data_IF_028359393441
#
_entry.id   IF_028359393441
#
_cell.length_a   1.000
_cell.length_b   1.000
_cell.length_c   1.000
_cell.angle_alpha   90.00
_cell.angle_beta   90.00
_cell.angle_gamma   90.00
#
_symmetry.space_group_name_H-M   'P 1'
#
loop_
_entity.id
_entity.type
_entity.pdbx_description
1 polymer ?
#
# COMPACT_ATOMS: atom_id res chain seq x y z
N UNK A 1 -4.27 -0.46 14.03
CA UNK A 1 -3.65 -0.66 12.45
C UNK A 1 -3.52 -2.12 11.91
N UNK A 2 -2.93 -2.91 13.00
CA UNK A 2 -2.31 -4.41 12.21
C UNK A 2 -4.45 -5.25 12.52
N UNK A 3 -4.54 -4.95 13.13
CA UNK A 3 -6.13 -5.57 13.85
C UNK A 3 -7.28 -5.09 12.53
N UNK A 4 -7.31 -3.52 12.50
CA UNK A 4 -8.37 -3.16 11.66
C UNK A 4 -7.64 -3.79 10.07
N UNK A 5 -6.44 -4.15 9.54
CA UNK A 5 -6.01 -4.08 8.01
C UNK A 5 -6.82 -6.04 7.98
N UNK A 6 -5.78 -6.83 8.89
CA UNK A 6 -6.97 -7.87 9.29
C UNK A 6 -7.98 -8.28 9.16
N UNK A 7 -9.27 -7.39 9.25
CA UNK A 7 -10.44 -7.48 9.80
C UNK A 7 -10.63 -7.51 8.30
N UNK A 8 -10.52 -6.34 7.84
CA UNK A 8 -10.68 -5.21 6.83
C UNK A 8 -10.39 -6.49 5.19
N UNK A 9 -9.47 -7.21 5.16
CA UNK A 9 -9.07 -8.45 4.78
C UNK A 9 -9.90 -9.15 4.77
N UNK A 10 -10.34 -9.81 5.65
CA UNK A 10 -11.19 -10.65 5.94
C UNK A 10 -12.54 -11.04 5.48
N UNK A 11 -12.85 -9.09 5.59
CA UNK A 11 -14.40 -9.31 5.23
C UNK A 11 -14.42 -9.02 3.76
N UNK A 12 -12.91 -8.65 3.23
CA UNK A 12 -13.17 -8.37 1.80
C UNK A 12 -12.78 -9.93 0.78
N UNK A 13 -12.28 -10.96 1.33
CA UNK A 13 -11.92 -12.29 1.07
C UNK A 13 -12.83 -12.89 1.01
N UNK A 14 -13.98 -13.15 1.98
CA UNK A 14 -15.15 -13.73 1.92
C UNK A 14 -15.85 -13.52 0.98
N UNK A 15 -16.04 -12.89 0.11
CA UNK A 15 -16.95 -12.77 -0.95
C UNK A 15 -15.70 -13.16 -2.58
N UNK A 16 -14.52 -13.20 -2.84
CA UNK A 16 -13.73 -13.42 -3.51
C UNK A 16 -13.85 -14.92 -4.08
N UNK A 17 -13.74 -14.94 -5.78
CA UNK A 17 -13.53 -16.04 -6.38
C UNK A 17 -12.38 -16.14 -6.94
N UNK A 18 -11.58 -16.98 -6.86
CA UNK A 18 -10.28 -17.42 -7.88
C UNK A 18 -8.74 -15.98 -7.09
N UNK A 19 -7.95 -16.45 -7.75
CA UNK A 19 -6.38 -15.78 -7.68
C UNK A 19 -6.43 -14.42 -7.86
N UNK A 20 -6.04 -13.77 -6.85
CA UNK A 20 -5.70 -12.15 -6.61
C UNK A 20 -5.03 -11.20 -5.63
N UNK A 21 -4.64 -10.31 -6.13
CA UNK A 21 -4.02 -9.66 -4.68
C UNK A 21 -4.74 -8.65 -4.33
N UNK A 22 -4.82 -8.25 -3.10
CA UNK A 22 -5.29 -7.60 -2.48
C UNK A 22 -4.09 -6.45 -1.73
N UNK A 23 -4.16 -4.92 -2.50
CA UNK A 23 -3.60 -3.86 -2.13
C UNK A 23 -3.83 -2.91 -0.73
N UNK A 24 -3.86 -2.64 0.30
CA UNK A 24 -3.95 -1.84 0.66
C UNK A 24 -3.45 -0.23 0.34
N UNK A 25 -4.33 0.76 -0.20
CA UNK A 25 -3.66 1.89 -1.06
C UNK A 25 -2.77 2.77 -0.01
N UNK A 26 -3.55 2.98 1.65
CA UNK A 26 -3.04 3.97 1.94
C UNK A 26 -2.28 3.50 3.27
N UNK A 27 -0.95 4.28 3.74
CA UNK A 27 -0.43 3.49 5.08
C UNK A 27 0.57 4.81 5.61
N UNK A 28 1.07 4.49 6.25
CA UNK A 28 2.04 5.61 6.84
C UNK A 28 3.61 5.86 7.24
N UNK A 29 4.42 6.98 6.59
CA UNK A 29 5.81 6.63 6.29
C UNK A 29 6.66 7.69 7.21
N UNK A 30 7.10 6.85 8.48
CA UNK A 30 7.59 7.49 9.45
C UNK A 30 9.25 7.49 9.36
N UNK A 31 9.48 9.05 9.20
CA UNK A 31 10.67 9.63 9.09
C UNK A 31 11.27 9.63 10.73
N UNK A 32 12.26 8.84 11.06
CA UNK A 32 12.87 8.77 12.11
C UNK A 32 13.68 10.15 13.05
N UNK A 33 14.49 10.47 11.11
CA UNK A 33 15.34 11.40 11.50
C UNK A 33 14.65 13.21 12.05
N UNK A 34 13.48 13.10 11.55
CA UNK A 34 12.63 14.64 11.87
C UNK A 34 11.67 14.07 12.55
N UNK A 35 11.29 12.72 12.92
CA UNK A 35 9.95 12.45 14.06
C UNK A 35 8.80 12.90 13.54
N UNK A 36 8.46 12.40 11.90
CA UNK A 36 6.98 12.74 11.66
C UNK A 36 6.33 12.03 10.79
N UNK A 37 5.36 11.39 10.99
CA UNK A 37 4.39 10.09 9.83
C UNK A 37 3.86 10.84 9.23
N UNK A 38 3.66 10.57 7.53
CA UNK A 38 3.36 11.07 6.51
C UNK A 38 1.91 9.77 6.64
N UNK A 39 0.85 10.32 5.69
CA UNK A 39 -0.12 9.33 5.15
C UNK A 39 0.06 9.58 3.93
N UNK A 40 0.73 8.10 3.16
CA UNK A 40 0.93 7.74 1.80
C UNK A 40 -0.22 7.02 0.89
N UNK A 41 -0.72 7.63 -0.14
CA UNK A 41 -1.21 6.85 -1.46
C UNK A 41 -0.30 5.90 -2.02
N UNK A 42 -0.05 5.08 -1.84
CA UNK A 42 0.50 4.25 -2.52
C UNK A 42 0.13 3.00 -3.40
N UNK A 43 -0.27 2.99 -4.77
CA UNK A 43 -0.87 2.06 -5.72
C UNK A 43 0.17 0.97 -5.81
N UNK A 44 1.49 0.98 -5.84
CA UNK A 44 2.57 -0.08 -6.01
C UNK A 44 2.83 -0.50 -4.73
N UNK A 45 2.36 -0.29 -3.69
CA UNK A 45 3.27 -0.82 -2.28
C UNK A 45 3.74 -2.16 -2.30
N UNK A 46 4.38 -2.35 -0.96
CA UNK A 46 4.87 -4.18 -1.21
C UNK A 46 3.97 -4.67 -0.20
N UNK A 47 3.21 -3.77 0.43
CA UNK A 47 2.02 -4.64 1.58
C UNK A 47 0.35 -5.18 0.81
N UNK A 48 1.22 -6.23 0.30
CA UNK A 48 0.28 -7.22 -0.33
C UNK A 48 -0.41 -8.33 0.16
N UNK A 49 -1.59 -8.80 0.20
CA UNK A 49 -1.95 -9.95 0.56
C UNK A 49 -2.08 -10.42 -0.84
N UNK A 50 -1.84 -12.11 -1.47
CA UNK A 50 -2.44 -12.64 -2.46
C UNK A 50 -3.45 -13.82 -1.70
N UNK A 51 -4.46 -13.79 -2.22
CA UNK A 51 -5.47 -14.86 -2.47
C UNK A 51 -5.32 -15.64 -3.29
N UNK A 52 -6.12 -17.06 -3.05
CA UNK A 52 -6.21 -17.83 -3.90
C UNK A 52 -6.78 -19.12 -3.48
N UNK A 53 -7.96 -19.55 -4.58
CA UNK A 53 -8.85 -21.37 -3.97
C UNK A 53 -8.01 -22.07 -3.30
N UNK A 54 -7.86 -22.75 -2.67
CA UNK A 54 -6.96 -24.21 -1.74
C UNK A 54 -7.77 -25.32 -2.72
N UNK A 55 -7.06 -25.50 -3.36
CA UNK A 55 -7.63 -26.60 -4.37
C UNK A 55 -6.40 -27.36 -5.39
N UNK A 56 -6.71 -27.78 -5.98
CA UNK A 56 -5.72 -29.00 -7.21
C UNK A 56 -4.72 -27.79 -8.20
N UNK A 57 -5.23 -27.27 -8.42
CA UNK A 57 -4.66 -26.20 -9.14
C UNK A 57 -3.64 -25.24 -8.10
N UNK A 58 -3.59 -25.14 -7.21
CA UNK A 58 -3.10 -24.19 -5.98
C UNK A 58 -1.97 -24.10 -6.23
N UNK A 59 -0.81 -23.43 -6.35
CA UNK A 59 0.46 -22.56 -6.35
C UNK A 59 1.53 -22.33 -5.08
N UNK A 60 2.62 -23.40 -5.34
CA UNK A 60 3.46 -23.05 -4.57
C UNK A 60 4.53 -21.78 -5.43
N UNK A 61 3.98 -20.52 -4.09
CA UNK A 61 5.14 -19.36 -5.08
C UNK A 61 6.63 -19.63 -4.18
N UNK A 62 7.66 -19.42 -5.02
CA UNK A 62 9.33 -19.42 -4.57
C UNK A 62 9.19 -17.55 -4.28
N UNK A 63 8.47 -16.93 -5.10
CA UNK A 63 8.81 -15.93 -5.08
C UNK A 63 8.13 -14.60 -5.85
N UNK A 64 7.71 -13.31 -5.39
CA UNK A 64 6.60 -12.81 -6.31
C UNK A 64 6.94 -11.52 -5.91
N UNK A 65 7.44 -11.15 -7.43
CA UNK A 65 7.96 -9.23 -6.67
C UNK A 65 7.05 -8.38 -6.66
N UNK A 66 6.77 -7.56 -6.14
CA UNK A 66 5.77 -6.83 -5.82
C UNK A 66 5.76 -6.06 -7.07
N UNK A 67 6.82 -5.30 -7.30
CA UNK A 67 6.95 -4.59 -8.28
C UNK A 67 6.01 -4.87 -9.76
N UNK A 68 5.83 -6.15 -10.34
CA UNK A 68 5.22 -7.32 -11.06
C UNK A 68 3.78 -7.55 -11.01
N UNK A 69 3.80 -7.92 -9.08
CA UNK A 69 2.76 -8.88 -9.01
C UNK A 69 1.34 -8.29 -9.09
N UNK A 70 1.28 -6.79 -9.07
CA UNK A 70 -0.13 -5.65 -9.54
C UNK A 70 -0.43 -6.31 -11.15
N UNK A 71 0.51 -6.51 -12.21
CA UNK A 71 0.39 -6.66 -13.02
C UNK A 71 0.20 -7.96 -13.60
N UNK A 72 0.81 -9.21 -12.94
CA UNK A 72 0.44 -10.11 -13.06
C UNK A 72 -0.73 -11.22 -12.78
N UNK A 73 -1.45 -10.62 -11.74
CA UNK A 73 -2.63 -10.70 -10.72
C UNK A 73 -3.87 -9.98 -10.99
N UNK A 74 -5.37 -10.26 -11.19
CA UNK A 74 -6.13 -9.45 -10.61
C UNK A 74 -5.74 -8.34 -9.18
N UNK A 75 -5.53 -7.24 -9.04
CA UNK A 75 -5.81 -6.53 -7.98
C UNK A 75 -7.07 -5.81 -7.46
N UNK A 76 -7.17 -6.10 -6.60
CA UNK A 76 -8.26 -5.38 -5.74
C UNK A 76 -7.43 -4.00 -4.46
N UNK A 77 -7.82 -2.93 -4.75
CA UNK A 77 -7.85 -1.52 -4.80
C UNK A 77 -8.32 -1.40 -3.40
N UNK A 78 -7.56 -1.42 -1.86
CA UNK A 78 -8.76 -1.12 -0.64
C UNK A 78 -7.89 0.48 -0.43
N UNK A 79 -9.08 0.96 -0.51
CA UNK A 79 -8.84 2.47 0.09
C UNK A 79 -9.70 2.63 1.48
N UNK A 80 -8.94 3.30 1.81
CA UNK A 80 -9.68 3.99 3.38
C UNK A 80 -8.82 4.91 3.92
N UNK A 81 -9.98 5.22 4.77
CA UNK A 81 -9.81 6.58 5.79
C UNK A 81 -8.11 6.86 6.41
N UNK A 82 -8.03 5.73 6.73
CA UNK A 82 -7.18 5.93 7.53
C UNK A 82 -5.86 4.83 6.98
N UNK A 83 -4.71 5.08 7.51
CA UNK A 83 -3.81 4.16 6.93
C UNK A 83 -3.78 2.47 7.40
N UNK A 84 -3.62 1.78 6.65
CA UNK A 84 -3.53 0.00 7.19
C UNK A 84 -1.74 -0.51 7.75
N UNK A 85 -0.74 0.22 6.54
CA UNK A 85 0.40 -0.06 6.90
C UNK A 85 1.19 1.01 7.46
N UNK A 86 2.51 0.57 7.85
CA UNK A 86 3.52 1.38 8.48
C UNK A 86 4.73 1.17 8.13
N UNK A 87 5.81 2.07 7.48
CA UNK A 87 6.82 1.78 6.66
C UNK A 87 7.82 2.64 8.09
N UNK A 88 8.94 2.40 8.65
CA UNK A 88 9.93 2.76 8.84
C UNK A 88 10.93 3.19 8.21
N UNK A 89 11.48 4.64 7.21
CA UNK A 89 12.59 5.10 7.13
C UNK A 89 13.88 5.90 8.22
N UNK A 90 14.70 5.18 8.04
CA UNK A 90 16.16 5.49 8.72
C UNK A 90 17.15 6.32 7.69
N UNK A 91 17.89 7.54 8.12
CA UNK A 91 18.63 8.23 7.44
C UNK A 91 19.64 7.45 6.23
N UNK A 92 19.84 6.21 6.31
CA UNK A 92 20.62 5.35 5.62
C UNK A 92 19.54 4.95 4.37
N UNK A 93 18.95 4.93 4.80
CA UNK A 93 17.35 3.90 3.31
C UNK A 93 17.67 5.17 2.56
N UNK A 94 18.67 6.01 2.05
CA UNK A 94 18.26 6.84 0.55
C UNK A 94 17.88 6.59 -0.56
N UNK A 95 18.07 4.57 -0.63
CA UNK A 95 18.01 4.21 -2.07
C UNK A 95 15.77 4.19 -2.05
N UNK A 96 15.16 4.94 -0.96
CA UNK A 96 13.74 5.08 -1.34
C UNK A 96 13.52 6.64 -1.59
N UNK A 97 14.81 7.13 -1.36
CA UNK A 97 14.99 8.79 -1.50
C UNK A 97 14.79 8.92 -3.29
N UNK A 98 13.16 9.30 -3.25
CA UNK A 98 12.26 10.29 -4.64
C UNK A 98 12.72 9.69 -5.67
N UNK A 99 12.55 8.17 -5.74
CA UNK A 99 11.90 7.53 -6.99
C UNK A 99 10.58 7.32 -7.40
N UNK A 100 9.91 7.70 -6.10
CA UNK A 100 8.65 7.49 -6.17
C UNK A 100 7.40 8.46 -7.30
N UNK A 101 6.80 8.39 -8.29
CA UNK A 101 5.85 8.79 -9.10
C UNK A 101 4.69 8.47 -8.01
N UNK A 102 4.53 8.89 -6.55
CA UNK A 102 3.34 9.31 -5.78
C UNK A 102 2.74 10.20 -5.70
N UNK A 103 1.41 10.46 -6.04
CA UNK A 103 0.54 11.18 -5.85
C UNK A 103 0.48 11.53 -3.64
N UNK A 104 1.17 12.68 -3.57
CA UNK A 104 1.24 12.81 -1.74
C UNK A 104 0.06 13.25 -2.05
N UNK A 105 -1.01 12.90 -0.96
CA UNK A 105 -2.23 13.47 -0.37
C UNK A 105 -1.55 13.85 0.91
N UNK A 106 -0.76 15.09 1.07
CA UNK A 106 -1.12 15.43 2.54
C UNK A 106 -2.31 15.91 2.81
N UNK A 107 -2.76 15.30 3.79
CA UNK A 107 -3.52 15.74 5.09
C UNK A 107 -3.43 16.08 6.30
N UNK A 108 -3.56 17.36 6.26
CA UNK A 108 -2.87 18.18 7.85
C UNK A 108 -3.36 18.80 8.36
N UNK A 109 -4.08 18.84 9.49
CA UNK A 109 -5.49 19.51 9.82
C UNK A 109 -5.03 20.99 9.99
N UNK A 110 -3.64 21.21 10.34
CA UNK A 110 -3.16 22.46 10.61
C UNK A 110 -2.63 23.10 8.61
N UNK A 111 -2.64 22.53 7.85
CA UNK A 111 -2.98 23.29 6.45
C UNK A 111 -3.93 22.99 5.51
N UNK A 112 -4.47 24.02 5.76
CA UNK A 112 -5.93 24.06 5.18
C UNK A 112 -5.98 23.19 3.80
N UNK A 113 -6.89 23.33 2.85
CA UNK A 113 -7.65 22.45 1.82
C UNK A 113 -6.27 22.22 0.66
N UNK A 114 -6.27 21.16 0.21
CA UNK A 114 -4.57 20.59 -0.16
C UNK A 114 -4.34 21.58 -1.85
N UNK A 115 -3.76 22.44 -1.66
CA UNK A 115 -3.19 23.25 -2.94
C UNK A 115 -2.91 21.62 -4.03
N UNK A 116 -3.69 21.50 -4.98
CA UNK A 116 -3.34 21.04 -6.06
C UNK A 116 -1.89 22.29 -6.63
N UNK A 117 -0.68 21.38 -6.54
CA UNK A 117 0.13 21.91 -7.35
C UNK A 117 0.45 21.00 -8.41
N UNK A 118 0.32 21.21 -9.83
CA UNK A 118 0.50 20.74 -10.94
C UNK A 118 1.70 21.17 -11.05
N UNK A 119 2.60 20.49 -11.41
CA UNK A 119 3.93 20.37 -12.00
C UNK A 119 3.66 20.44 -13.69
N UNK A 120 3.56 21.26 -14.77
CA UNK A 120 3.68 20.99 -16.20
C UNK A 120 5.02 19.76 -16.48
N UNK A 121 4.95 19.05 -17.36
CA UNK A 121 6.07 18.36 -18.13
C UNK A 121 7.90 18.74 -18.43
#
# INVERSE_FOLDING_TARGET
MAADAVELLQREIRFSSGKRIYSLLYGYQYFTDRRFALKMRYTNNHFLTLVEPFDAHSETIVSYRHTKAIRQQPTVYLATDKGKWLEIVHEDNVSNDFRINIKVVVYSPALGPPVRRFRPA
#
